data_IF_448200567213
#
_entry.id   IF_448200567213
#
_cell.length_a   1.000
_cell.length_b   1.000
_cell.length_c   1.000
_cell.angle_alpha   90.00
_cell.angle_beta   90.00
_cell.angle_gamma   90.00
#
_symmetry.space_group_name_H-M   'P 1'
#
loop_
_entity.id
_entity.type
_entity.pdbx_description
1 polymer ?
#
# COMPACT_ATOMS: atom_id res chain seq x y z
N UNK A 1 -0.33 -14.14 1.85
CA UNK A 1 -1.24 -13.43 1.15
C UNK A 1 -0.22 -13.47 -0.20
N UNK A 2 0.59 -12.54 -0.49
CA UNK A 2 1.50 -11.80 -1.11
C UNK A 2 2.38 -12.56 -2.75
N UNK A 3 2.91 -14.21 -1.43
CA UNK A 3 2.62 -15.12 -2.87
C UNK A 3 1.99 -15.94 -3.46
N UNK A 4 0.85 -16.02 -3.18
CA UNK A 4 -0.53 -15.98 -4.13
C UNK A 4 -0.62 -15.75 -5.33
N UNK A 5 -0.64 -16.54 -6.56
CA UNK A 5 -0.78 -15.91 -8.07
C UNK A 5 -1.97 -15.99 -8.22
N UNK A 6 -3.19 -16.18 -7.74
CA UNK A 6 -4.48 -16.01 -8.01
C UNK A 6 -5.60 -14.82 -7.21
N UNK A 7 -5.51 -13.83 -8.02
CA UNK A 7 -6.58 -12.68 -6.84
C UNK A 7 -7.87 -13.24 -6.59
N UNK A 8 -8.51 -14.01 -6.80
CA UNK A 8 -9.69 -14.63 -6.00
C UNK A 8 -9.31 -15.53 -4.91
N UNK A 9 -8.34 -16.09 -4.85
CA UNK A 9 -7.44 -16.12 -3.34
C UNK A 9 -7.21 -15.30 -2.90
N UNK A 10 -6.78 -14.67 -3.39
CA UNK A 10 -6.06 -13.88 -2.27
C UNK A 10 -7.13 -12.91 -1.85
N UNK A 11 -7.83 -12.48 -2.33
CA UNK A 11 -9.23 -11.86 -2.19
C UNK A 11 -10.33 -12.48 -1.20
N UNK A 12 -10.53 -14.14 -1.03
CA UNK A 12 -11.21 -15.05 -0.20
C UNK A 12 -10.13 -14.87 1.09
N UNK A 13 -8.88 -14.83 1.12
CA UNK A 13 -8.23 -14.75 2.31
C UNK A 13 -8.29 -13.47 2.73
N UNK A 14 -7.91 -12.29 1.90
CA UNK A 14 -8.06 -10.85 2.71
C UNK A 14 -9.56 -10.33 3.44
N UNK A 15 -10.80 -11.19 2.68
CA UNK A 15 -11.77 -11.29 3.45
C UNK A 15 -12.19 -11.96 4.47
N UNK A 16 -11.52 -13.10 4.68
CA UNK A 16 -11.49 -13.85 5.73
C UNK A 16 -10.97 -13.52 6.89
N UNK A 17 -9.70 -13.11 6.91
CA UNK A 17 -8.70 -12.03 7.89
C UNK A 17 -9.33 -11.11 8.23
N UNK A 18 -9.92 -10.17 7.27
CA UNK A 18 -10.73 -8.81 7.68
C UNK A 18 -12.08 -9.12 8.67
N UNK A 19 -13.00 -10.02 8.22
CA UNK A 19 -14.10 -10.58 8.67
C UNK A 19 -13.52 -11.22 10.33
N UNK A 20 -12.82 -11.80 10.06
CA UNK A 20 -12.34 -12.62 11.46
C UNK A 20 -11.37 -11.48 12.70
N UNK A 21 -11.05 -10.45 11.81
CA UNK A 21 -10.42 -9.94 13.22
C UNK A 21 -11.38 -8.56 13.55
N UNK A 22 -12.59 -8.12 12.72
CA UNK A 22 -13.58 -7.69 13.09
C UNK A 22 -14.61 -8.36 14.19
N UNK A 23 -14.93 -9.22 13.81
CA UNK A 23 -15.62 -10.19 14.58
C UNK A 23 -15.27 -10.42 16.22
N UNK A 24 -13.99 -10.52 16.32
CA UNK A 24 -13.14 -10.47 17.42
C UNK A 24 -13.34 -9.18 18.06
N UNK A 25 -13.29 -8.41 17.53
CA UNK A 25 -12.69 -6.70 17.76
C UNK A 25 -14.32 -6.33 18.01
N UNK A 26 -15.20 -6.43 17.93
CA UNK A 26 -16.44 -5.92 17.70
C UNK A 26 -17.48 -6.67 18.62
N UNK A 27 -17.53 -6.75 19.97
CA UNK A 27 -18.04 -7.32 20.68
C UNK A 27 -19.18 -6.59 21.71
N UNK A 28 -18.86 -5.46 22.02
CA UNK A 28 -19.50 -4.30 22.63
C UNK A 28 -19.89 -2.77 21.35
N UNK A 29 -21.38 -2.43 21.92
CA UNK A 29 -21.51 -1.42 20.81
C UNK A 29 -20.91 -0.25 21.30
N UNK A 30 -20.30 0.49 20.44
CA UNK A 30 -19.66 1.73 21.16
C UNK A 30 -20.19 3.05 21.50
N UNK A 31 -21.33 2.88 21.34
CA UNK A 31 -22.67 3.93 21.66
C UNK A 31 -22.76 4.14 23.09
N UNK A 32 -23.13 2.83 23.35
CA UNK A 32 -23.68 2.60 24.77
C UNK A 32 -23.00 1.04 25.48
N UNK A 33 -21.86 0.55 24.86
CA UNK A 33 -21.51 -0.40 26.32
C UNK A 33 -22.07 -1.78 25.90
N UNK A 34 -23.59 -1.60 25.56
CA UNK A 34 -24.31 -3.07 25.47
C UNK A 34 -23.78 -4.43 24.77
N UNK A 35 -23.66 -5.54 24.77
CA UNK A 35 -23.38 -6.87 24.18
C UNK A 35 -23.28 -6.56 22.60
N UNK A 36 -22.71 -6.69 21.59
CA UNK A 36 -23.31 -6.91 19.88
C UNK A 36 -23.34 -8.11 19.88
N UNK A 37 -24.53 -8.38 19.32
CA UNK A 37 -25.54 -10.12 18.28
C UNK A 37 -24.78 -10.23 17.23
N UNK A 38 -23.79 -10.67 16.80
CA UNK A 38 -22.92 -11.03 15.46
C UNK A 38 -23.78 -11.36 14.62
N UNK A 39 -24.07 -11.06 13.37
CA UNK A 39 -24.79 -12.31 12.36
C UNK A 39 -24.17 -13.32 12.28
N UNK A 40 -24.26 -14.33 11.76
CA UNK A 40 -24.21 -16.12 11.20
C UNK A 40 -22.97 -15.41 9.99
N UNK A 41 -23.16 -14.45 9.30
CA UNK A 41 -22.29 -14.62 8.18
C UNK A 41 -20.82 -13.89 8.41
N UNK A 42 -21.16 -12.88 9.93
CA UNK A 42 -20.02 -12.24 10.38
C UNK A 42 -19.64 -10.68 9.53
N UNK A 43 -20.14 -10.53 9.06
CA UNK A 43 -20.76 -9.04 8.43
C UNK A 43 -21.56 -8.13 8.90
N UNK A 44 -21.92 -8.18 9.92
CA UNK A 44 -22.23 -6.96 10.78
C UNK A 44 -22.75 -7.62 11.83
N UNK A 45 -23.74 -6.57 13.18
CA UNK A 45 -23.78 -7.02 14.49
C UNK A 45 -24.84 -5.76 14.64
N UNK A 46 -26.09 -6.04 15.24
CA UNK A 46 -26.85 -5.15 16.01
C UNK A 46 -26.64 -5.43 17.31
N UNK A 47 -27.28 -4.06 18.16
CA UNK A 47 -26.76 -4.02 19.77
C UNK A 47 -28.10 -4.43 20.40
N UNK A 48 -28.04 -5.29 21.46
CA UNK A 48 -29.61 -5.84 22.16
C UNK A 48 -30.12 -4.32 22.50
N UNK A 49 -29.48 -3.22 22.89
CA UNK A 49 -29.86 -2.10 23.21
C UNK A 49 -30.67 -0.62 23.01
N UNK A 50 -30.08 -0.73 21.79
CA UNK A 50 -30.21 0.75 20.71
C UNK A 50 -30.17 -0.18 19.79
N UNK A 51 -30.56 0.73 18.63
CA UNK A 51 -30.94 0.34 17.37
C UNK A 51 -29.68 0.48 16.45
N UNK A 52 -28.72 0.71 16.59
CA UNK A 52 -27.42 0.72 16.40
C UNK A 52 -27.06 -0.78 15.73
N UNK A 53 -26.60 -0.70 14.04
CA UNK A 53 -26.07 -1.70 13.21
C UNK A 53 -24.62 -1.30 12.85
N UNK A 54 -23.63 -2.27 13.28
CA UNK A 54 -22.75 -2.23 12.78
C UNK A 54 -21.38 -3.06 11.76
N UNK A 55 -21.25 -2.75 10.49
CA UNK A 55 -20.64 -3.10 10.04
C UNK A 55 -19.01 -3.14 9.57
N UNK A 56 -18.62 -4.30 9.11
CA UNK A 56 -16.75 -4.19 8.89
C UNK A 56 -16.90 -3.11 8.21
N UNK A 57 -15.44 -2.34 8.48
CA UNK A 57 -15.17 -0.99 8.15
C UNK A 57 -13.49 -1.13 7.02
N UNK A 58 -13.85 -0.96 6.11
CA UNK A 58 -12.57 -0.37 5.62
C UNK A 58 -11.63 0.65 5.27
N UNK A 59 -10.30 0.69 5.64
CA UNK A 59 -10.01 2.48 5.45
C UNK A 59 -9.38 2.65 4.04
N UNK A 60 -9.91 3.52 3.15
CA UNK A 60 -9.45 4.07 1.91
C UNK A 60 -7.89 4.41 2.20
N UNK A 61 -7.01 3.94 1.47
CA UNK A 61 -5.43 3.95 1.61
C UNK A 61 -4.90 4.26 -0.30
N UNK A 62 -4.22 5.85 -0.29
CA UNK A 62 -3.77 5.56 -1.47
C UNK A 62 -2.41 5.09 -1.60
N UNK A 63 -2.46 4.54 -2.62
CA UNK A 63 -0.74 3.88 -3.18
C UNK A 63 -0.80 4.67 -4.10
N UNK A 64 0.66 5.32 -4.31
CA UNK A 64 1.05 6.21 -5.30
C UNK A 64 2.71 6.17 -5.85
N UNK A 65 2.79 5.35 -7.29
CA UNK A 65 3.97 5.37 -7.57
C UNK A 65 4.51 6.80 -8.47
N UNK A 66 5.43 7.14 -8.22
CA UNK A 66 6.01 8.48 -8.27
C UNK A 66 6.74 8.78 -9.03
N UNK A 67 6.27 9.19 -10.39
CA UNK A 67 7.49 9.27 -11.16
C UNK A 67 8.35 10.37 -11.85
N UNK A 68 9.85 10.68 -11.96
CA UNK A 68 10.40 11.94 -12.65
C UNK A 68 9.01 12.83 -14.29
N UNK A 69 9.22 13.77 -14.19
CA UNK A 69 8.46 14.00 -15.48
C UNK A 69 8.91 13.31 -17.07
N UNK A 70 9.91 13.19 -16.93
CA UNK A 70 10.53 12.31 -18.29
C UNK A 70 9.99 11.07 -18.28
N UNK A 71 9.56 10.45 -17.66
CA UNK A 71 9.61 9.26 -16.75
C UNK A 71 10.12 8.36 -16.99
N UNK A 72 11.48 8.39 -16.86
CA UNK A 72 12.46 7.67 -16.57
C UNK A 72 13.45 7.38 -15.45
N UNK A 73 12.63 7.67 -14.11
CA UNK A 73 12.99 7.42 -12.95
C UNK A 73 11.69 7.34 -11.91
N UNK A 74 11.84 6.31 -11.17
CA UNK A 74 10.57 6.10 -10.36
C UNK A 74 11.13 6.53 -8.59
N UNK A 75 10.26 7.21 -7.61
CA UNK A 75 10.48 7.64 -6.52
C UNK A 75 10.13 6.01 -5.64
N UNK A 76 10.89 5.67 -4.67
CA UNK A 76 10.58 4.48 -4.26
C UNK A 76 11.36 4.42 -2.72
N UNK A 77 10.40 4.07 -2.27
CA UNK A 77 10.53 4.12 -0.27
C UNK A 77 10.98 2.65 -0.26
N UNK A 78 11.19 2.62 1.64
CA UNK A 78 11.40 1.71 2.38
C UNK A 78 10.82 2.14 3.93
N UNK A 79 9.77 1.51 4.06
CA UNK A 79 9.09 2.25 5.25
C UNK A 79 10.25 1.43 6.61
N UNK A 80 10.02 1.32 7.70
CA UNK A 80 10.42 0.94 9.02
C UNK A 80 10.03 -0.67 9.20
N UNK A 81 11.12 -1.06 9.20
CA UNK A 81 10.62 -2.76 9.12
C UNK A 81 10.15 -2.85 8.06
N UNK A 82 10.34 -2.46 6.74
CA UNK A 82 10.36 -3.46 5.79
C UNK A 82 11.47 -4.63 5.70
N UNK A 83 11.21 -5.54 4.84
CA UNK A 83 12.31 -6.37 4.65
C UNK A 83 13.40 -5.14 3.94
N UNK A 84 15.19 -5.86 4.62
CA UNK A 84 15.84 -4.77 3.53
C UNK A 84 16.23 -4.97 2.42
N UNK A 85 16.98 -3.66 1.87
CA UNK A 85 16.69 -3.89 0.28
C UNK A 85 15.68 -3.80 -0.63
N UNK A 86 15.01 -4.07 0.07
CA UNK A 86 12.67 -3.90 -0.61
C UNK A 86 12.21 -2.28 -0.83
N UNK A 87 12.04 -1.81 -1.68
CA UNK A 87 11.45 -0.62 -2.19
C UNK A 87 10.52 -0.56 -2.60
N UNK A 88 9.38 -0.03 -2.14
CA UNK A 88 8.27 0.15 -2.90
C UNK A 88 7.44 1.61 -3.19
N UNK A 89 6.28 1.86 -3.75
CA UNK A 89 6.12 3.11 -3.55
C UNK A 89 5.20 3.46 -2.86
N UNK A 90 4.74 4.46 -2.24
CA UNK A 90 4.33 5.80 -1.13
C UNK A 90 2.82 4.99 -0.77
N UNK A 91 2.74 4.92 0.16
CA UNK A 91 0.82 4.55 0.69
C UNK A 91 0.75 5.34 1.81
N UNK A 92 -0.41 5.73 1.64
CA UNK A 92 -1.18 6.53 3.31
C UNK A 92 -2.83 6.45 3.46
N UNK A 93 -3.50 6.77 4.80
CA UNK A 93 -4.59 6.54 4.85
C UNK A 93 -5.42 8.38 4.42
N UNK A 94 -6.52 7.81 3.66
CA UNK A 94 -7.14 9.07 3.49
C UNK A 94 -7.95 9.83 4.45
N UNK A 95 -7.84 11.36 4.57
CA UNK A 95 -8.37 11.25 6.10
C UNK A 95 -10.17 11.50 5.34
N UNK A 96 -10.65 11.93 7.16
CA UNK A 96 -11.87 12.43 6.43
C UNK A 96 -12.01 13.42 5.72
N UNK A 97 -12.59 13.92 4.69
CA UNK A 97 -13.14 14.63 3.89
C UNK A 97 -12.45 14.99 2.64
N UNK A 98 -11.63 14.06 2.80
CA UNK A 98 -10.02 14.05 1.69
C UNK A 98 -10.60 12.80 0.64
N UNK A 99 -10.31 13.71 -0.50
CA UNK A 99 -10.15 13.00 -1.88
C UNK A 99 -8.79 12.49 -1.89
N UNK A 100 -9.29 10.79 -2.71
CA UNK A 100 -7.87 10.27 -2.92
C UNK A 100 -6.30 10.63 -3.53
N UNK A 101 -7.21 11.72 -4.37
CA UNK A 101 -6.37 12.91 -5.21
C UNK A 101 -5.41 13.75 -4.50
N UNK A 102 -5.82 14.02 -3.47
CA UNK A 102 -5.85 14.95 -1.71
C UNK A 102 -4.95 14.20 -1.43
N UNK A 103 -5.00 13.30 -0.82
CA UNK A 103 -4.38 12.17 -0.43
C UNK A 103 -3.17 11.80 -0.75
N UNK A 104 -3.27 11.47 -2.18
CA UNK A 104 -1.51 11.64 -2.79
C UNK A 104 -0.95 12.48 -2.42
N UNK A 105 -1.46 14.13 -2.73
CA UNK A 105 -0.70 15.50 -2.62
C UNK A 105 0.35 15.35 -1.38
N UNK A 106 -0.98 14.90 -0.73
CA UNK A 106 -0.56 14.93 1.06
C UNK A 106 0.63 14.27 1.44
N UNK A 107 0.12 13.12 0.91
CA UNK A 107 1.07 11.83 1.45
C UNK A 107 2.63 11.65 0.86
N UNK A 108 2.56 12.39 -0.17
CA UNK A 108 4.00 12.69 -1.17
C UNK A 108 4.57 13.93 -0.61
N UNK A 109 4.01 15.02 -0.32
CA UNK A 109 4.68 16.39 0.63
C UNK A 109 5.01 15.49 1.80
N UNK A 110 4.16 14.93 2.98
CA UNK A 110 4.41 14.40 4.37
C UNK A 110 5.85 13.99 4.30
N UNK A 111 5.84 12.52 3.45
CA UNK A 111 6.88 11.25 3.48
C UNK A 111 8.18 12.12 3.19
N UNK A 112 7.75 12.68 2.03
CA UNK A 112 9.39 13.19 1.27
C UNK A 112 9.44 14.57 0.32
N UNK A 113 8.45 15.30 0.83
CA UNK A 113 8.55 16.70 0.71
C UNK A 113 8.75 17.23 -0.30
N UNK A 114 7.89 16.24 -1.19
CA UNK A 114 7.86 16.22 -2.55
C UNK A 114 6.29 17.47 -3.29
N UNK A 115 6.61 18.44 -3.85
CA UNK A 115 4.95 18.65 -4.46
C UNK A 115 4.85 17.94 -5.45
N UNK A 116 3.90 17.25 -5.86
CA UNK A 116 3.59 16.59 -7.51
C UNK A 116 2.46 17.85 -8.28
N UNK A 117 2.57 17.55 -9.56
CA UNK A 117 2.29 18.32 -10.48
C UNK A 117 1.32 17.77 -11.14
N UNK A 118 1.12 16.17 -10.85
CA UNK A 118 0.25 15.44 -11.79
C UNK A 118 -0.31 14.46 -11.02
N UNK A 119 -1.49 13.81 -10.43
CA UNK A 119 -1.80 12.75 -10.03
C UNK A 119 -3.11 12.35 -10.62
N UNK A 120 -2.93 11.11 -11.13
CA UNK A 120 -3.66 10.27 -11.51
C UNK A 120 -4.69 8.84 -11.08
N UNK A 121 -6.22 8.58 -10.75
CA UNK A 121 -5.95 7.18 -10.70
C UNK A 121 -5.57 6.00 -11.87
N UNK A 122 -5.01 4.82 -11.10
CA UNK A 122 -4.58 3.84 -12.18
C UNK A 122 -6.23 2.74 -12.07
N UNK A 123 -7.14 3.26 -11.76
CA UNK A 123 -8.67 2.26 -11.93
C UNK A 123 -8.31 0.78 -11.09
N UNK A 124 -7.83 0.46 -10.32
CA UNK A 124 -6.98 -0.74 -9.49
C UNK A 124 -7.16 -0.26 -8.43
N UNK A 125 -7.28 -1.28 -7.40
CA UNK A 125 -8.01 -1.57 -5.94
C UNK A 125 -7.31 -2.77 -5.58
N UNK A 126 -6.89 -2.91 -4.52
CA UNK A 126 -6.46 -4.44 -3.94
C UNK A 126 -7.29 -4.40 -2.57
N UNK A 127 -7.96 -5.32 -2.29
CA UNK A 127 -8.36 -5.47 -0.63
C UNK A 127 -7.23 -6.34 0.60
N UNK A 128 -6.71 -5.29 1.64
CA UNK A 128 -5.41 -5.38 2.29
C UNK A 128 -6.08 -5.28 3.22
N UNK A 129 -5.79 -6.82 4.61
CA UNK A 129 -6.30 -6.71 5.28
C UNK A 129 -5.50 -6.43 6.57
N UNK A 130 -4.24 -5.97 6.35
CA UNK A 130 -3.43 -5.52 7.37
C UNK A 130 -3.16 -4.40 7.58
N UNK A 131 -2.94 -3.06 8.72
CA UNK A 131 -3.46 -3.91 10.28
C UNK A 131 -4.53 -3.66 10.16
N UNK A 132 -5.46 -3.17 9.78
CA UNK A 132 -6.92 -2.74 10.25
C UNK A 132 -8.31 -2.97 9.38
N UNK A 133 -7.95 -3.77 8.17
CA UNK A 133 -8.54 -3.50 6.64
C UNK A 133 -8.70 -2.49 5.98
N UNK A 134 -7.70 -2.26 4.91
CA UNK A 134 -7.71 -1.32 3.76
C UNK A 134 -8.34 -1.41 2.68
N UNK A 135 -8.36 -0.90 1.66
CA UNK A 135 -8.56 -0.70 0.54
C UNK A 135 -7.55 -0.30 0.15
N UNK A 136 -6.09 -0.73 -0.66
CA UNK A 136 -5.58 0.18 -1.84
C UNK A 136 -5.79 0.73 -2.60
N UNK A 137 -5.52 2.38 -3.17
CA UNK A 137 -6.11 2.52 -4.14
C UNK A 137 -5.18 2.99 -4.87
N UNK A 138 -4.73 2.36 -6.30
CA UNK A 138 -3.22 2.83 -6.87
C UNK A 138 -3.61 4.35 -7.96
N UNK A 139 -2.70 4.72 -7.34
CA UNK A 139 -2.32 6.17 -8.09
C UNK A 139 -0.76 6.38 -8.63
N UNK A 140 -0.69 7.06 -9.51
CA UNK A 140 0.35 7.63 -10.26
C UNK A 140 0.40 9.18 -10.13
N UNK A 141 1.62 9.84 -9.80
CA UNK A 141 1.78 11.03 -10.06
C UNK A 141 3.32 11.81 -10.49
N UNK A 142 3.23 12.42 -10.63
CA UNK A 142 4.59 13.12 -11.00
C UNK A 142 4.87 14.33 -9.98
N UNK A 143 6.15 13.82 -9.88
CA UNK A 143 6.91 15.15 -9.09
C UNK A 143 8.34 15.61 -10.02
N UNK A 144 9.08 16.34 -9.18
CA UNK A 144 10.09 16.84 -10.03
C UNK A 144 11.39 16.53 -8.85
N UNK A 145 12.32 15.92 -10.09
CA UNK A 145 13.22 15.06 -9.42
C UNK A 145 14.88 15.90 -9.14
N UNK A 146 14.27 17.07 -9.28
CA UNK A 146 15.84 17.83 -9.11
C UNK A 146 15.49 18.80 -7.75
N UNK A 147 13.96 18.80 -7.34
CA UNK A 147 13.89 19.27 -5.78
C UNK A 147 14.70 17.92 -5.09
N UNK A 148 15.08 18.23 -3.78
CA UNK A 148 15.65 17.56 -2.68
C UNK A 148 14.82 16.85 -2.22
N UNK A 149 14.25 15.82 -1.86
CA UNK A 149 13.83 14.69 -1.33
C UNK A 149 14.54 15.14 0.41
N UNK A 150 13.44 14.96 1.25
CA UNK A 150 13.26 15.13 2.75
C UNK A 150 12.15 14.03 3.36
N UNK A 151 12.79 12.85 3.26
CA UNK A 151 12.44 12.11 3.96
C UNK A 151 12.21 12.01 5.41
N UNK A 152 10.53 11.78 5.45
CA UNK A 152 10.03 11.85 6.99
C UNK A 152 10.30 11.08 8.19
N UNK A 153 11.47 11.00 8.94
CA UNK A 153 12.68 10.12 9.43
C UNK A 153 12.03 9.42 10.57
N UNK A 154 10.57 9.57 11.14
CA UNK A 154 9.67 8.64 11.61
C UNK A 154 8.73 7.66 11.22
N UNK A 155 8.70 7.67 9.52
CA UNK A 155 8.29 6.58 9.06
C UNK A 155 8.89 5.79 8.26
N UNK A 156 9.62 7.17 7.32
CA UNK A 156 10.84 6.04 6.05
C UNK A 156 12.20 5.95 7.14
N UNK A 157 12.53 5.10 6.49
CA UNK A 157 14.18 4.70 6.58
C UNK A 157 14.90 4.92 5.49
N UNK A 158 14.50 5.11 4.12
CA UNK A 158 15.13 5.72 3.02
C UNK A 158 13.83 5.90 1.87
N UNK A 159 13.85 7.13 0.97
CA UNK A 159 13.37 7.46 0.17
C UNK A 159 14.01 7.95 -0.81
N UNK A 160 14.32 7.09 -2.47
CA UNK A 160 15.30 7.47 -3.70
C UNK A 160 14.89 7.43 -4.49
N UNK A 161 15.41 8.38 -6.10
CA UNK A 161 14.93 8.00 -7.18
C UNK A 161 15.64 6.70 -7.73
N UNK A 162 15.01 6.34 -8.53
CA UNK A 162 15.71 4.84 -9.01
C UNK A 162 15.59 4.82 -10.71
N UNK A 163 16.56 4.68 -11.09
CA UNK A 163 16.32 4.70 -13.08
C UNK A 163 15.72 3.15 -13.30
N UNK A 164 15.05 3.55 -14.42
CA UNK A 164 13.97 2.25 -14.79
C UNK A 164 14.70 1.20 -14.60
N UNK A 165 16.14 1.13 -15.51
CA UNK A 165 17.02 0.20 -15.32
C UNK A 165 17.04 -0.40 -13.95
N UNK A 166 17.49 -0.08 -13.01
CA UNK A 166 17.57 -0.33 -11.73
C UNK A 166 16.15 -1.33 -11.18
N UNK A 167 14.90 -0.93 -11.60
CA UNK A 167 13.88 -1.13 -11.14
C UNK A 167 14.01 -2.69 -12.05
N UNK A 168 13.78 -2.37 -12.96
CA UNK A 168 13.53 -3.49 -13.92
C UNK A 168 14.80 -4.87 -13.49
N UNK A 169 15.71 -4.63 -13.24
CA UNK A 169 17.09 -5.68 -12.32
C UNK A 169 15.93 -6.32 -11.12
N UNK A 170 15.33 -5.44 -10.01
CA UNK A 170 14.85 -5.56 -9.22
C UNK A 170 13.57 -6.28 -9.13
N UNK A 171 12.68 -5.96 -10.39
CA UNK A 171 11.90 -6.42 -10.78
C UNK A 171 11.90 -8.00 -10.82
N UNK A 172 12.96 -8.09 -12.30
CA UNK A 172 13.64 -9.54 -12.76
C UNK A 172 14.01 -10.46 -11.29
N UNK A 173 14.72 -9.89 -10.44
CA UNK A 173 14.96 -10.41 -8.87
C UNK A 173 13.82 -10.95 -8.24
N UNK A 174 12.76 -10.16 -7.83
CA UNK A 174 11.73 -10.61 -7.54
C UNK A 174 11.16 -11.70 -8.23
N UNK A 175 10.87 -11.86 -9.11
CA UNK A 175 10.51 -12.68 -10.34
C UNK A 175 11.10 -14.27 -9.56
N UNK A 176 12.12 -13.92 -10.07
CA UNK A 176 12.97 -15.36 -9.70
C UNK A 176 13.29 -15.73 -8.10
N UNK A 177 13.06 -15.04 -7.28
CA UNK A 177 13.11 -14.92 -6.40
C UNK A 177 11.80 -14.45 -5.16
N UNK A 178 10.71 -14.89 -5.55
CA UNK A 178 9.03 -14.44 -5.07
C UNK A 178 8.74 -14.22 -3.24
N UNK A 179 9.53 -15.08 -2.61
CA UNK A 179 9.49 -15.87 -1.08
C UNK A 179 10.77 -15.14 -0.32
N UNK A 180 11.59 -13.91 -1.07
CA UNK A 180 12.59 -12.84 -0.82
C UNK A 180 13.42 -13.94 0.21
N UNK A 181 13.92 -14.85 -0.10
CA UNK A 181 15.06 -16.36 0.18
C UNK A 181 16.14 -15.69 0.35
N UNK A 182 16.75 -14.50 -0.91
CA UNK A 182 17.79 -13.98 -1.18
C UNK A 182 18.13 -12.27 -0.53
N UNK A 183 17.29 -12.13 0.74
CA UNK A 183 17.23 -10.82 0.70
C UNK A 183 18.89 -10.77 2.10
N UNK A 184 19.75 -9.12 1.50
CA UNK A 184 20.79 -9.37 2.29
C UNK A 184 20.78 -9.18 3.78
N UNK A 185 22.04 -9.85 4.58
CA UNK A 185 21.78 -9.37 5.68
C UNK A 185 22.86 -8.51 6.66
N UNK A 186 23.84 -8.06 5.83
CA UNK A 186 24.79 -7.03 5.84
C UNK A 186 23.52 -5.71 5.61
N UNK A 187 24.44 -4.85 6.39
CA UNK A 187 23.79 -3.19 6.76
C UNK A 187 24.14 -2.39 5.61
N UNK A 188 25.23 -2.85 4.92
CA UNK A 188 25.42 -2.10 4.13
C UNK A 188 24.81 -2.26 2.37
N UNK A 189 24.29 -3.39 2.46
CA UNK A 189 22.90 -3.71 1.00
C UNK A 189 21.77 -3.36 1.70
N UNK A 190 21.74 -3.02 2.50
CA UNK A 190 20.09 -2.60 2.85
C UNK A 190 19.43 -1.70 1.97
N UNK A 191 20.30 -0.09 1.64
CA UNK A 191 20.29 0.86 1.00
C UNK A 191 20.22 0.50 -0.45
N UNK A 192 20.16 -0.85 -1.23
CA UNK A 192 20.39 -1.11 -2.23
C UNK A 192 19.40 -1.47 -2.86
N UNK A 193 18.46 -0.83 -4.02
CA UNK A 193 17.09 -1.63 -4.80
C UNK A 193 17.76 -2.76 -5.11
N UNK A 194 17.43 -4.25 -4.36
CA UNK A 194 17.61 -5.46 -5.26
C UNK A 194 16.20 -6.17 -4.76
N UNK A 195 15.37 -5.86 -4.72
CA UNK A 195 13.77 -6.31 -4.86
C UNK A 195 12.77 -4.99 -4.66
N UNK A 196 11.18 -5.34 -5.27
CA UNK A 196 10.06 -5.09 -4.83
C UNK A 196 9.08 -5.61 -4.22
N UNK A 197 8.07 -4.86 -4.27
CA UNK A 197 7.05 -6.26 -3.51
C UNK A 197 6.46 -7.61 -4.20
N UNK A 198 6.44 -8.61 -3.73
CA UNK A 198 6.27 -9.67 -4.58
C UNK A 198 4.75 -9.20 -5.38
N UNK A 199 4.72 -10.34 -6.36
CA UNK A 199 3.73 -10.23 -7.32
C UNK A 199 1.95 -10.28 -6.83
N UNK A 200 1.76 -10.59 -5.77
CA UNK A 200 0.27 -10.96 -5.16
C UNK A 200 0.51 -8.77 -4.88
N UNK A 201 1.42 -8.38 -4.65
CA UNK A 201 1.24 -6.96 -3.98
C UNK A 201 0.71 -6.10 -5.38
N UNK A 202 -0.52 -4.87 -5.02
CA UNK A 202 -0.62 -4.08 -6.10
C UNK A 202 0.42 -3.16 -6.38
N UNK A 203 1.46 -2.66 -5.72
CA UNK A 203 2.73 -1.77 -5.77
C UNK A 203 3.55 -2.82 -6.45
N UNK A 204 3.56 -3.48 -6.74
CA UNK A 204 4.25 -4.85 -7.61
C UNK A 204 3.91 -4.76 -9.32
N UNK A 205 2.55 -4.41 -8.96
CA UNK A 205 1.55 -4.18 -10.44
C UNK A 205 1.62 -3.39 -11.40
N UNK A 206 1.96 -2.34 -10.07
CA UNK A 206 2.26 -1.00 -11.05
C UNK A 206 3.35 -0.76 -11.05
N UNK A 207 4.23 -1.13 -10.62
CA UNK A 207 6.04 -1.26 -10.71
C UNK A 207 6.16 -1.84 -12.06
N UNK A 208 5.54 -2.85 -11.89
CA UNK A 208 5.80 -3.76 -13.19
C UNK A 208 5.44 -3.26 -14.46
N UNK A 209 3.89 -2.02 -14.62
CA UNK A 209 3.30 -1.57 -15.40
C UNK A 209 3.97 -0.77 -16.15
N UNK A 210 4.75 0.24 -15.14
CA UNK A 210 5.67 1.44 -15.07
C UNK A 210 6.79 1.07 -15.79
N UNK A 211 7.34 0.06 -15.15
CA UNK A 211 8.70 -0.63 -16.80
C UNK A 211 8.40 -1.15 -17.56
N UNK A 212 7.40 -1.47 -17.69
CA UNK A 212 6.95 -2.13 -19.34
C UNK A 212 6.60 -1.12 -19.91
N UNK A 213 6.18 0.05 -19.70
CA UNK A 213 5.73 1.73 -20.23
C UNK A 213 4.17 0.92 -20.50
N UNK A 214 3.27 -0.12 -19.93
CA UNK A 214 1.90 0.15 -20.06
C UNK A 214 1.24 1.67 -19.86
N UNK A 215 0.63 2.05 -20.82
CA UNK A 215 -0.35 3.55 -20.55
C UNK A 215 -0.98 3.17 -18.99
N UNK A 216 -1.28 3.90 -18.20
CA UNK A 216 -2.13 4.35 -16.98
C UNK A 216 -3.17 3.88 -17.69
N UNK A 217 -3.96 2.67 -17.33
CA UNK A 217 -5.49 2.18 -17.72
C UNK A 217 -6.81 3.28 -16.65
#
# INVERSE_FOLDING_TARGET
>A
MLGISSERERNILAKFQSLSKWSRTYLRCPKCGAPLKMRVSKTGATCHTCPQVYYPTCSPVAITLVSDPTDSHALLVRHKGSPPAMYTALAGFAQPGESLDECCRREVAEEVGLPVSKVMSLNRTQPWPMPNSSLMCAYYAVADMSLKIDACPTELESARWFSREEVAAALLRTLSDPLLKGIPRDVNERQKLLYIPPHGAIAHQMIKAWVEQQPPA
#
